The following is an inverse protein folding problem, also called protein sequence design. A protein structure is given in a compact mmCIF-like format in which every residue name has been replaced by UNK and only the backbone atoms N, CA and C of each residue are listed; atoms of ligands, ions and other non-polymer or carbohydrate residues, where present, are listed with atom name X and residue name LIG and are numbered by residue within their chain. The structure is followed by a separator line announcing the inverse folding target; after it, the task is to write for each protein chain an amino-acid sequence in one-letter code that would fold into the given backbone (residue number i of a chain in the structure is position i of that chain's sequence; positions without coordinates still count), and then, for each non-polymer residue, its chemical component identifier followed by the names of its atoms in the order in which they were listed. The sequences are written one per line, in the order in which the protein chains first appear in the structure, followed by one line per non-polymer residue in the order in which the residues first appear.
data_IF_391572156424
#
_entry.id   IF_391572156424
#
_cell.length_a   1.000
_cell.length_b   1.000
_cell.length_c   1.000
_cell.angle_alpha   90.00
_cell.angle_beta   90.00
_cell.angle_gamma   90.00
#
_symmetry.space_group_name_H-M   'P 1'
#
loop_
_entity.id
_entity.type
_entity.pdbx_description
1 polymer ?
#
# COMPACT_ATOMS: atom_id res chain seq x y z
N UNK A 1 -14.36 62.86 -44.92
CA UNK A 1 -13.64 61.56 -45.36
C UNK A 1 -13.03 61.50 -44.08
N UNK A 2 -13.24 60.82 -43.02
CA UNK A 2 -12.32 60.21 -41.46
C UNK A 2 -11.86 59.14 -42.27
N UNK A 3 -10.60 58.62 -42.28
CA UNK A 3 -9.93 57.32 -42.23
C UNK A 3 -10.68 56.58 -40.86
N UNK A 4 -10.99 55.22 -40.93
CA UNK A 4 -10.76 54.67 -39.79
C UNK A 4 -9.45 53.53 -39.29
N UNK A 5 -8.85 54.27 -38.58
CA UNK A 5 -7.58 53.76 -38.36
C UNK A 5 -7.64 52.57 -37.25
N UNK A 6 -7.18 51.49 -38.05
CA UNK A 6 -7.96 50.09 -37.58
C UNK A 6 -6.26 49.88 -36.54
N UNK A 7 -6.77 50.29 -34.82
CA UNK A 7 -5.97 50.21 -34.36
C UNK A 7 -6.30 47.98 -33.86
N UNK A 8 -5.29 47.59 -34.30
CA UNK A 8 -4.37 46.04 -34.36
C UNK A 8 -4.15 46.26 -32.46
N UNK A 9 -4.84 45.32 -32.04
CA UNK A 9 -4.89 45.09 -30.40
C UNK A 9 -3.50 43.93 -30.60
N UNK A 10 -2.63 44.22 -29.95
CA UNK A 10 -1.65 42.92 -30.39
C UNK A 10 -1.85 42.22 -28.70
N UNK A 11 -2.27 41.46 -28.39
CA UNK A 11 -3.08 40.76 -27.04
C UNK A 11 -1.70 39.81 -26.83
N UNK A 12 -0.83 40.34 -26.29
CA UNK A 12 -0.02 39.50 -25.64
C UNK A 12 -0.29 38.48 -24.87
N UNK A 13 -1.02 37.25 -25.32
CA UNK A 13 -1.27 36.29 -23.68
C UNK A 13 -0.09 35.94 -23.24
N UNK A 14 0.85 36.28 -22.35
CA UNK A 14 1.49 35.66 -21.21
C UNK A 14 0.99 34.45 -20.92
N UNK A 15 1.43 33.05 -21.85
CA UNK A 15 1.32 32.31 -20.97
C UNK A 15 2.21 31.81 -19.77
N UNK A 16 1.69 32.09 -18.56
CA UNK A 16 2.37 31.98 -17.19
C UNK A 16 2.90 30.47 -17.32
N UNK A 17 3.66 29.34 -17.86
CA UNK A 17 4.13 28.44 -17.66
C UNK A 17 4.08 28.03 -16.43
N UNK A 18 2.90 27.68 -15.80
CA UNK A 18 3.21 27.58 -13.95
C UNK A 18 4.29 25.60 -14.01
N UNK A 19 5.39 25.81 -13.50
CA UNK A 19 6.18 24.86 -13.13
C UNK A 19 4.88 23.62 -13.03
N UNK A 20 4.87 22.64 -13.68
CA UNK A 20 4.21 21.17 -13.71
C UNK A 20 4.68 20.74 -12.59
N UNK A 21 4.34 21.03 -10.85
CA UNK A 21 4.58 20.27 -10.46
C UNK A 21 3.81 18.92 -10.24
N UNK A 22 4.67 17.75 -9.94
CA UNK A 22 4.13 16.57 -10.12
C UNK A 22 2.56 16.57 -8.85
N UNK A 23 2.19 15.42 -9.08
CA UNK A 23 0.95 14.85 -8.14
C UNK A 23 2.26 13.89 -6.77
N UNK A 24 1.76 13.85 -5.49
CA UNK A 24 1.89 13.28 -4.97
C UNK A 24 1.09 11.84 -4.41
N UNK A 25 1.61 10.70 -4.03
CA UNK A 25 1.21 9.60 -3.98
C UNK A 25 1.86 9.33 -2.63
N UNK A 26 1.03 9.10 -1.48
CA UNK A 26 1.72 8.60 -0.23
C UNK A 26 1.01 7.45 0.10
N UNK A 27 1.53 6.06 0.18
CA UNK A 27 1.56 4.95 0.64
C UNK A 27 1.98 4.69 1.98
N UNK A 28 0.64 4.40 3.06
CA UNK A 28 0.94 4.26 4.50
C UNK A 28 0.95 2.95 4.24
N UNK A 29 2.48 1.71 4.87
CA UNK A 29 2.75 0.65 4.63
C UNK A 29 2.31 -0.35 6.29
N UNK A 30 2.75 0.03 7.34
CA UNK A 30 2.68 -0.41 8.44
C UNK A 30 2.50 1.14 9.53
N UNK A 31 1.73 0.27 10.89
CA UNK A 31 2.65 1.14 11.86
C UNK A 31 2.82 -0.22 13.16
N UNK A 32 3.96 0.57 13.25
CA UNK A 32 4.98 -0.26 14.37
C UNK A 32 4.80 -0.15 16.01
N UNK A 33 3.97 -0.49 16.62
CA UNK A 33 3.82 -0.41 18.30
C UNK A 33 5.34 -0.75 19.06
N UNK A 34 6.23 0.24 19.09
CA UNK A 34 7.35 0.32 19.90
C UNK A 34 7.41 0.29 21.08
N UNK A 35 6.36 0.72 21.55
CA UNK A 35 6.04 0.74 23.43
C UNK A 35 3.94 0.75 23.80
N UNK A 36 3.45 -0.30 24.00
CA UNK A 36 2.51 -0.35 24.52
C UNK A 36 2.83 -0.59 26.48
N UNK A 37 2.31 0.29 26.67
CA UNK A 37 2.76 0.62 28.18
C UNK A 37 1.46 -0.17 29.14
N UNK A 38 0.38 -0.59 28.90
CA UNK A 38 -0.18 -1.23 29.65
C UNK A 38 0.11 -2.75 30.36
N UNK A 39 -0.38 -3.23 31.17
CA UNK A 39 -0.59 -4.65 31.51
C UNK A 39 -1.20 -5.73 30.82
N UNK A 40 -1.49 -5.26 29.86
CA UNK A 40 -2.84 -6.07 28.58
C UNK A 40 -2.37 -6.21 27.61
N UNK A 41 -3.25 -6.36 26.32
CA UNK A 41 -3.09 -5.65 25.22
C UNK A 41 -3.48 -4.78 24.91
N UNK A 42 -2.75 -3.61 24.12
CA UNK A 42 -3.32 -2.72 23.68
C UNK A 42 -4.11 -2.80 22.39
N UNK A 43 -5.76 -1.82 22.33
CA UNK A 43 -6.13 -1.46 21.36
C UNK A 43 -5.88 -0.35 20.67
N UNK A 44 -5.36 -0.39 19.58
CA UNK A 44 -5.14 0.99 18.84
C UNK A 44 -6.00 1.22 17.56
N UNK A 45 -6.09 3.03 17.68
CA UNK A 45 -6.87 3.21 16.42
C UNK A 45 -5.67 4.74 15.81
N UNK A 46 -5.75 4.65 14.20
CA UNK A 46 -4.95 5.68 13.58
C UNK A 46 -5.71 6.13 12.54
N UNK A 47 -5.46 7.86 12.58
CA UNK A 47 -6.14 8.36 11.41
C UNK A 47 -5.07 9.56 11.04
N UNK A 48 -4.84 9.46 9.65
CA UNK A 48 -3.96 10.18 8.62
C UNK A 48 -4.79 10.87 7.33
N UNK A 49 -3.87 12.40 7.34
CA UNK A 49 -4.07 13.55 6.27
C UNK A 49 -3.14 13.70 5.83
N UNK A 50 -3.53 14.37 4.63
CA UNK A 50 -2.31 14.83 3.72
C UNK A 50 -3.15 16.47 3.51
N UNK A 51 -1.65 17.50 3.77
CA UNK A 51 -2.13 18.84 3.47
C UNK A 51 -3.21 19.00 4.40
N UNK A 52 -4.37 19.91 4.10
CA UNK A 52 -5.75 20.28 3.91
C UNK A 52 -6.58 19.39 3.92
N UNK A 53 -6.73 17.89 3.89
CA UNK A 53 -7.74 17.33 3.49
C UNK A 53 -8.42 16.57 4.93
N UNK A 54 -9.17 15.96 4.86
CA UNK A 54 -9.63 15.40 6.27
C UNK A 54 -8.81 14.38 6.65
N UNK A 55 -8.96 14.01 8.04
CA UNK A 55 -8.38 13.33 8.30
C UNK A 55 -9.20 11.74 8.25
N UNK A 56 -8.48 10.68 7.83
CA UNK A 56 -9.31 9.44 7.15
C UNK A 56 -8.75 8.07 8.18
N UNK A 57 -9.34 7.61 8.59
CA UNK A 57 -9.21 6.57 10.10
C UNK A 57 -8.66 5.48 8.70
N UNK A 58 -7.54 4.96 9.28
CA UNK A 58 -6.87 3.69 8.64
C UNK A 58 -6.99 2.86 9.89
N UNK A 59 -6.60 2.41 11.23
CA UNK A 59 -7.15 1.53 11.77
C UNK A 59 -8.36 2.37 12.61
N UNK A 60 -9.09 1.36 12.99
CA UNK A 60 -10.32 1.53 13.83
C UNK A 60 -10.45 1.14 15.34
N UNK A 61 -10.24 0.10 15.43
CA UNK A 61 -9.71 -1.15 16.79
C UNK A 61 -8.44 -1.74 16.31
N UNK A 62 -7.61 -2.41 16.33
CA UNK A 62 -6.91 -3.24 16.23
C UNK A 62 -6.14 -4.02 17.32
N UNK A 63 -5.57 -4.88 17.47
CA UNK A 63 -5.05 -5.27 18.78
C UNK A 63 -3.50 -6.11 17.89
N UNK A 64 -2.50 -5.30 18.91
CA UNK A 64 -1.23 -5.25 18.50
C UNK A 64 -0.54 -4.70 19.81
N UNK A 65 0.55 -5.82 20.25
CA UNK A 65 1.43 -5.35 21.59
C UNK A 65 3.05 -4.60 21.07
N UNK A 66 3.88 -4.36 22.24
CA UNK A 66 4.71 -4.19 22.05
C UNK A 66 6.02 -4.55 21.38
N UNK A 67 6.95 -4.12 20.03
CA UNK A 67 7.32 -4.66 18.56
C UNK A 67 6.58 -5.47 17.54
N UNK A 68 5.29 -5.42 17.72
CA UNK A 68 3.79 -6.25 17.22
C UNK A 68 4.12 -4.94 15.59
N UNK A 69 3.79 -5.28 14.73
CA UNK A 69 3.54 -4.81 13.43
C UNK A 69 1.62 -4.52 13.11
N UNK A 70 0.99 -4.01 12.57
CA UNK A 70 -0.17 -3.41 12.46
C UNK A 70 -0.32 -2.69 10.97
N UNK A 71 -0.64 -3.78 9.50
CA UNK A 71 -0.64 -3.66 8.68
C UNK A 71 -1.35 -2.21 7.91
N UNK A 72 -1.82 -1.71 7.34
CA UNK A 72 -1.99 -0.47 7.20
C UNK A 72 -2.97 0.05 5.31
N UNK A 73 -1.87 -0.46 4.88
CA UNK A 73 -2.64 -0.66 3.05
C UNK A 73 -3.55 0.50 2.81
N UNK A 74 -3.15 1.65 3.37
CA UNK A 74 -3.81 2.88 2.37
C UNK A 74 -2.87 3.85 1.66
N UNK A 75 -3.95 4.34 0.55
CA UNK A 75 -3.54 5.58 0.01
C UNK A 75 -3.77 6.75 -0.01
N UNK A 76 -3.02 7.72 0.29
CA UNK A 76 -3.43 9.30 -0.24
C UNK A 76 -2.70 9.67 -1.07
N UNK A 77 -3.51 10.47 -1.89
CA UNK A 77 -2.70 11.58 -2.77
C UNK A 77 -3.42 13.11 -2.68
N UNK A 78 -2.10 14.03 -2.67
CA UNK A 78 -2.09 15.11 -2.97
C UNK A 78 -1.70 15.60 -4.16
N UNK A 79 -2.64 17.00 -4.70
CA UNK A 79 -1.84 17.71 -5.96
C UNK A 79 -0.63 18.70 -5.54
N UNK A 80 -0.18 18.51 -6.91
CA UNK A 80 1.40 19.30 -6.30
C UNK A 80 2.14 19.01 -5.46
N UNK A 81 3.19 18.43 -5.56
CA UNK A 81 4.71 18.57 -5.01
C UNK A 81 5.82 18.94 -5.54
N UNK A 82 6.78 19.05 -4.72
CA UNK A 82 7.26 19.23 -3.09
C UNK A 82 6.33 20.76 -2.77
N UNK A 83 6.13 20.72 -1.09
CA UNK A 83 6.49 19.70 -0.28
C UNK A 83 4.41 19.41 0.01
N UNK A 84 4.84 18.06 0.40
CA UNK A 84 3.73 17.70 1.11
C UNK A 84 3.33 17.41 2.74
N UNK A 85 2.45 17.75 3.58
CA UNK A 85 2.32 17.43 4.40
C UNK A 85 1.82 16.28 5.09
N UNK A 86 2.23 15.46 5.69
CA UNK A 86 1.39 14.47 6.21
C UNK A 86 1.20 14.19 7.72
N UNK A 87 -0.13 14.17 8.27
CA UNK A 87 -0.46 14.73 9.32
C UNK A 87 -1.24 13.28 9.79
N UNK A 88 -0.80 12.86 11.57
CA UNK A 88 -1.43 11.76 11.63
C UNK A 88 -1.66 11.51 13.14
N UNK A 89 -2.47 11.22 13.45
CA UNK A 89 -3.19 10.96 14.94
C UNK A 89 -3.28 9.37 14.98
N UNK A 90 -2.78 9.01 16.72
CA UNK A 90 -2.92 7.67 17.40
C UNK A 90 -3.43 7.34 18.52
N UNK A 91 -4.56 6.89 18.63
CA UNK A 91 -4.72 6.66 19.83
C UNK A 91 -4.83 4.72 20.41
N UNK A 92 -4.61 4.69 21.94
CA UNK A 92 -4.73 3.47 22.17
C UNK A 92 -5.88 3.66 23.58
N UNK A 93 -6.44 2.22 23.52
CA UNK A 93 -7.75 2.02 24.92
C UNK A 93 -7.38 1.06 25.56
N UNK A 94 -7.56 1.63 26.54
CA UNK A 94 -7.18 0.73 28.12
C UNK A 94 -7.92 -0.59 28.29
N UNK A 95 -8.82 -1.02 27.73
CA UNK A 95 -9.74 -2.23 27.62
C UNK A 95 -10.81 -2.25 28.71
N UNK A 96 -11.64 -2.69 28.55
CA UNK A 96 -12.89 -2.58 29.67
C UNK A 96 -14.17 -2.28 29.49
N UNK A 97 -15.53 -2.22 30.09
CA UNK A 97 -16.24 -1.63 30.31
C UNK A 97 -16.09 -0.15 30.78
N UNK A 98 -16.79 0.51 29.78
CA UNK A 98 -16.64 2.17 29.70
C UNK A 98 -14.98 2.71 29.39
N UNK A 99 -14.23 1.90 29.15
CA UNK A 99 -12.95 2.33 28.70
C UNK A 99 -13.09 3.38 27.14
N UNK A 100 -12.28 4.46 27.30
CA UNK A 100 -12.30 5.72 26.41
C UNK A 100 -11.09 5.75 25.53
N UNK A 101 -11.23 6.11 24.59
CA UNK A 101 -9.57 6.33 23.34
C UNK A 101 -9.10 7.17 23.58
N UNK A 102 -7.86 6.91 24.50
CA UNK A 102 -6.37 7.75 24.94
C UNK A 102 -5.58 8.23 23.97
N UNK A 103 -4.83 9.35 23.97
CA UNK A 103 -4.37 9.90 22.55
C UNK A 103 -2.98 9.34 23.16
N UNK A 104 -2.21 8.70 21.86
CA UNK A 104 -0.95 8.44 21.85
C UNK A 104 0.07 9.45 21.65
N UNK A 105 -0.70 10.20 20.42
CA UNK A 105 -0.18 11.52 20.23
C UNK A 105 -0.75 12.20 18.36
N UNK A 106 -0.18 13.08 18.49
CA UNK A 106 -0.40 13.91 16.82
C UNK A 106 0.60 14.68 16.61
N UNK A 107 0.85 14.01 14.97
CA UNK A 107 2.30 14.68 14.57
C UNK A 107 1.79 14.83 13.40
N UNK A 108 2.75 16.24 12.78
CA UNK A 108 3.02 16.46 10.94
C UNK A 108 4.17 16.97 10.43
N UNK A 109 4.39 15.88 9.64
CA UNK A 109 5.72 15.76 8.89
C UNK A 109 5.66 16.38 7.83
N UNK A 110 6.62 17.52 7.51
CA UNK A 110 7.01 18.04 6.33
C UNK A 110 7.32 17.64 5.24
N UNK A 111 7.48 16.63 3.77
CA UNK A 111 7.67 16.19 3.26
C UNK A 111 8.30 16.54 1.96
N UNK A 112 9.55 16.63 1.49
CA UNK A 112 10.32 17.38 0.97
C UNK A 112 10.71 15.94 -0.35
N UNK A 113 10.75 14.79 0.19
CA UNK A 113 11.50 14.14 -0.88
C UNK A 113 10.56 12.99 -1.04
N UNK A 114 10.81 11.74 -2.68
CA UNK A 114 10.07 10.92 -2.61
C UNK A 114 11.06 9.79 -1.66
N UNK A 115 10.46 8.50 -1.25
CA UNK A 115 11.20 7.28 -0.47
C UNK A 115 10.40 7.07 0.57
N UNK A 116 11.44 5.98 1.41
CA UNK A 116 10.77 5.96 2.73
C UNK A 116 10.41 7.05 3.79
N UNK A 117 9.91 7.48 4.63
CA UNK A 117 9.42 8.35 6.08
C UNK A 117 8.59 7.19 6.73
N UNK A 118 8.85 8.18 7.82
CA UNK A 118 8.09 7.49 9.56
C UNK A 118 7.66 8.54 10.15
N UNK A 119 6.62 8.82 10.77
CA UNK A 119 6.45 9.48 11.68
C UNK A 119 6.01 8.80 12.79
N UNK A 120 6.53 9.22 14.12
CA UNK A 120 6.73 8.81 15.67
C UNK A 120 6.09 9.47 16.21
N UNK A 121 4.78 8.83 16.97
CA UNK A 121 3.55 9.42 18.05
C UNK A 121 3.91 8.81 19.34
N UNK A 122 4.01 9.45 20.55
CA UNK A 122 4.91 8.83 21.81
C UNK A 122 3.48 9.99 22.51
N UNK A 123 3.34 9.31 23.94
CA UNK A 123 2.76 10.00 25.23
C UNK A 123 3.29 8.93 26.28
N UNK A 124 2.22 9.50 27.38
CA UNK A 124 2.20 8.32 28.97
C UNK A 124 1.46 6.90 28.07
N UNK A 125 0.61 6.75 26.93
CA UNK A 125 -0.10 5.67 26.63
C UNK A 125 0.40 4.56 25.08
N UNK A 126 1.46 5.23 25.31
CA UNK A 126 2.56 4.36 24.46
C UNK A 126 3.29 5.00 23.40
N UNK A 127 4.26 4.24 22.70
CA UNK A 127 4.35 5.12 21.32
C UNK A 127 4.12 4.15 20.19
N UNK A 128 4.35 5.07 18.92
CA UNK A 128 4.05 4.04 17.57
C UNK A 128 4.54 4.84 16.46
N UNK A 129 5.15 3.85 15.32
CA UNK A 129 5.77 4.61 14.68
C UNK A 129 4.90 4.31 12.90
N UNK A 130 4.53 5.02 12.69
CA UNK A 130 3.70 4.88 11.03
C UNK A 130 4.70 5.34 9.84
N UNK A 131 4.97 3.92 9.48
CA UNK A 131 5.49 3.97 7.94
C UNK A 131 4.73 4.04 6.73
N UNK A 132 5.41 5.09 5.99
CA UNK A 132 4.79 5.44 4.61
C UNK A 132 6.17 5.25 3.33
N UNK A 133 5.49 5.50 2.24
CA UNK A 133 6.72 6.03 1.14
C UNK A 133 5.64 6.76 0.30
N UNK A 134 6.35 7.85 -0.15
CA UNK A 134 5.90 8.99 -0.75
C UNK A 134 6.83 8.80 -2.54
N UNK A 135 5.59 9.21 -3.49
CA UNK A 135 6.05 8.55 -4.75
C UNK A 135 5.44 10.16 -5.37
N UNK A 136 6.50 10.89 -6.43
CA UNK A 136 6.03 11.67 -7.11
C UNK A 136 5.26 10.93 -8.36
N UNK A 137 4.10 11.60 -8.58
CA UNK A 137 2.66 10.53 -9.72
C UNK A 137 2.74 11.80 -10.77
N UNK A 138 2.63 11.37 -11.95
CA UNK A 138 1.97 12.07 -13.14
C UNK A 138 0.68 13.38 -12.79
N UNK A 139 1.03 14.68 -13.11
CA UNK A 139 0.01 15.69 -13.20
C UNK A 139 -1.28 14.75 -13.40
N UNK A 140 -1.97 14.28 -12.45
CA UNK A 140 -3.32 13.78 -13.04
C UNK A 140 -4.77 14.17 -12.56
N UNK A 141 -5.01 15.50 -12.94
CA UNK A 141 -6.72 15.57 -12.30
C UNK A 141 -7.68 14.83 -12.34
N UNK A 142 -7.70 13.65 -11.91
CA UNK A 142 -8.64 12.92 -11.59
C UNK A 142 -8.36 12.27 -10.22
N UNK A 143 -10.34 12.18 -9.83
CA UNK A 143 -10.10 11.35 -8.41
C UNK A 143 -9.83 10.56 -7.96
N UNK A 144 -9.41 10.08 -6.36
CA UNK A 144 -9.24 8.76 -6.36
C UNK A 144 -9.94 7.99 -6.01
N UNK A 145 -11.30 7.71 -6.66
CA UNK A 145 -12.45 7.24 -7.13
C UNK A 145 -13.14 6.40 -8.45
N UNK A 146 -12.12 6.41 -9.29
CA UNK A 146 -12.18 6.10 -10.38
C UNK A 146 -12.13 4.34 -10.29
N UNK A 147 -12.29 3.52 -10.41
CA UNK A 147 -12.27 2.08 -10.93
C UNK A 147 -11.30 2.10 -12.81
N UNK A 148 -10.13 2.30 -12.07
CA UNK A 148 -9.01 2.42 -13.50
C UNK A 148 -9.06 1.12 -14.02
N UNK A 149 -9.79 0.55 -14.82
CA UNK A 149 -10.06 -1.11 -15.45
C UNK A 149 -9.18 -0.80 -16.65
N UNK A 150 -7.94 0.08 -17.01
CA UNK A 150 -7.17 -0.01 -18.04
C UNK A 150 -6.30 -1.80 -18.66
N UNK A 151 -6.71 -2.31 -17.79
CA UNK A 151 -5.81 -3.61 -17.80
C UNK A 151 -6.93 -4.47 -17.61
N UNK A 152 -8.37 -4.24 -18.06
CA UNK A 152 -9.20 -5.25 -17.73
C UNK A 152 -9.93 -5.81 -16.73
N UNK A 153 -11.02 -6.75 -16.63
CA UNK A 153 -12.00 -7.03 -15.10
C UNK A 153 -10.89 -7.29 -13.97
N UNK A 154 -9.65 -7.92 -14.37
CA UNK A 154 -8.70 -8.23 -13.74
C UNK A 154 -7.79 -7.41 -12.93
N UNK A 155 -7.81 -5.95 -13.03
CA UNK A 155 -6.94 -5.04 -12.56
C UNK A 155 -7.39 -4.69 -11.68
N UNK A 156 -5.69 -4.35 -10.83
CA UNK A 156 -6.00 -4.53 -9.32
C UNK A 156 -6.23 -3.40 -8.90
N UNK A 157 -7.08 -3.08 -7.80
CA UNK A 157 -7.00 -1.90 -7.04
C UNK A 157 -5.46 -1.32 -6.77
N UNK A 158 -5.51 0.35 -6.78
CA UNK A 158 -4.55 0.95 -6.50
C UNK A 158 -3.47 0.27 -4.83
N UNK A 159 -2.49 -0.02 -5.29
CA UNK A 159 -1.11 -0.29 -4.42
C UNK A 159 -1.03 -2.17 -4.62
N UNK A 160 -2.29 -2.80 -5.09
CA UNK A 160 -1.99 -4.20 -5.19
C UNK A 160 -1.35 -4.77 -7.09
N UNK A 161 -0.73 -5.54 -7.27
CA UNK A 161 0.14 -6.07 -8.60
C UNK A 161 -0.74 -7.48 -9.11
N UNK A 162 -0.70 -7.75 -9.73
CA UNK A 162 -1.05 -9.42 -10.31
C UNK A 162 0.57 -9.97 -9.53
N UNK A 163 -0.13 -11.18 -8.90
CA UNK A 163 1.07 -11.91 -8.13
C UNK A 163 1.74 -12.73 -9.24
N UNK A 164 1.78 -12.92 -10.55
CA UNK A 164 2.63 -13.69 -11.78
C UNK A 164 3.06 -14.79 -10.85
N UNK A 165 1.95 -15.83 -10.86
CA UNK A 165 2.33 -17.32 -10.28
C UNK A 165 3.01 -17.78 -11.40
N UNK A 166 2.15 -17.38 -12.60
CA UNK A 166 2.03 -17.91 -14.00
C UNK A 166 1.73 -16.96 -15.18
N UNK A 167 1.65 -17.29 -16.41
CA UNK A 167 1.93 -16.42 -17.09
C UNK A 167 -0.13 -15.91 -17.55
N UNK A 168 -1.06 -16.75 -16.57
CA UNK A 168 -2.71 -16.06 -16.91
C UNK A 168 -2.90 -15.89 -15.25
N UNK A 169 -1.80 -15.67 -14.68
CA UNK A 169 -2.25 -15.12 -12.66
C UNK A 169 -2.26 -14.09 -12.47
N UNK A 170 -3.71 -13.61 -12.62
CA UNK A 170 -3.54 -12.04 -12.54
C UNK A 170 -4.22 -11.67 -11.08
N UNK A 171 -4.24 -12.77 -9.94
CA UNK A 171 -4.46 -12.94 -8.62
C UNK A 171 -3.85 -11.30 -7.80
N UNK A 172 -4.86 -10.22 -7.23
CA UNK A 172 -4.21 -9.06 -7.48
C UNK A 172 -3.30 -9.13 -5.47
N UNK A 173 -2.17 -9.06 -5.42
CA UNK A 173 -1.41 -9.12 -3.81
C UNK A 173 -0.75 -7.67 -3.67
N UNK A 174 0.28 -7.49 -3.10
CA UNK A 174 1.04 -6.60 -2.52
C UNK A 174 2.01 -6.52 -3.50
N UNK A 175 3.05 -5.95 -3.70
CA UNK A 175 4.27 -5.78 -4.26
C UNK A 175 5.66 -6.99 -3.90
N UNK A 176 5.60 -6.98 -2.55
CA UNK A 176 6.45 -8.40 -1.60
C UNK A 176 6.24 -9.35 -1.98
N UNK A 177 4.64 -9.68 -2.05
CA UNK A 177 4.25 -11.34 -2.26
C UNK A 177 4.57 -11.78 -3.91
N UNK A 178 4.65 -10.63 -5.14
CA UNK A 178 4.89 -10.35 -6.20
C UNK A 178 6.49 -10.60 -6.18
N UNK A 179 7.14 -10.17 -5.69
CA UNK A 179 8.53 -10.30 -5.91
C UNK A 179 8.92 -11.71 -5.46
N UNK A 180 8.58 -12.28 -4.12
CA UNK A 180 8.47 -13.67 -3.40
C UNK A 180 8.19 -14.86 -4.64
N UNK A 181 6.67 -14.39 -5.66
CA UNK A 181 6.47 -15.35 -6.31
C UNK A 181 7.20 -15.63 -7.38
N UNK A 182 8.23 -13.95 -7.91
CA UNK A 182 9.02 -14.42 -8.89
C UNK A 182 10.61 -15.08 -8.57
N UNK A 183 10.73 -14.90 -7.39
CA UNK A 183 11.86 -15.67 -6.46
C UNK A 183 11.46 -17.02 -6.96
N UNK A 184 10.44 -17.36 -6.48
CA UNK A 184 9.99 -19.00 -6.35
C UNK A 184 9.72 -19.31 -7.56
N UNK A 185 9.52 -18.80 -8.68
CA UNK A 185 9.34 -19.44 -10.14
C UNK A 185 11.08 -19.42 -10.84
N UNK A 186 11.89 -18.30 -10.00
CA UNK A 186 13.27 -18.17 -9.99
C UNK A 186 14.13 -19.99 -9.96
N UNK A 187 13.94 -19.76 -8.81
CA UNK A 187 13.87 -21.07 -7.86
C UNK A 187 13.13 -22.90 -8.28
N UNK A 188 12.00 -22.84 -8.76
CA UNK A 188 11.46 -23.65 -9.07
C UNK A 188 12.19 -25.08 -9.36
N UNK A 189 13.06 -25.07 -10.40
CA UNK A 189 13.84 -26.06 -10.83
C UNK A 189 15.21 -26.75 -10.21
N UNK A 190 15.29 -25.63 -9.33
CA UNK A 190 16.48 -25.91 -8.13
C UNK A 190 15.65 -26.66 -6.94
N UNK A 191 14.55 -26.92 -6.38
CA UNK A 191 13.47 -27.32 -5.59
C UNK A 191 13.01 -28.62 -6.20
N UNK A 192 13.10 -29.03 -7.64
CA UNK A 192 12.51 -30.26 -7.83
C UNK A 192 13.67 -31.33 -8.23
N UNK A 193 12.74 -32.40 -7.60
CA UNK A 193 13.98 -33.97 -7.97
C UNK A 193 14.66 -33.94 -9.09
N UNK A 194 15.79 -34.35 -9.22
CA UNK A 194 16.19 -34.01 -10.89
C UNK A 194 16.08 -35.71 -10.98
N UNK A 195 15.29 -36.43 -10.75
CA UNK A 195 15.16 -37.66 -11.04
C UNK A 195 13.97 -37.69 -11.27
N UNK A 196 13.24 -37.02 -11.09
CA UNK A 196 11.16 -37.07 -10.57
C UNK A 196 11.12 -37.46 -9.05
N UNK A 197 9.66 -38.25 -8.60
CA UNK A 197 9.39 -38.84 -8.23
C UNK A 197 8.11 -39.07 -7.78
N UNK A 198 7.12 -39.97 -6.87
CA UNK A 198 5.49 -40.54 -6.71
C UNK A 198 5.50 -39.45 -7.77
N UNK A 199 4.92 -38.65 -7.84
CA UNK A 199 4.01 -37.42 -8.38
C UNK A 199 4.46 -37.13 -9.87
N UNK A 200 5.39 -37.85 -10.52
CA UNK A 200 6.26 -37.75 -11.78
C UNK A 200 7.38 -36.22 -11.79
N UNK A 201 7.46 -36.00 -12.88
CA UNK A 201 8.90 -34.73 -12.83
C UNK A 201 8.44 -33.91 -12.37
N UNK A 202 7.47 -33.21 -11.90
CA UNK A 202 7.42 -32.23 -11.48
C UNK A 202 7.38 -32.29 -9.42
N UNK A 203 8.09 -33.36 -9.13
CA UNK A 203 7.92 -33.97 -7.58
C UNK A 203 9.17 -33.15 -7.62
N UNK A 204 8.68 -32.34 -5.42
CA UNK A 204 9.55 -31.25 -5.17
C UNK A 204 10.47 -32.24 -4.34
N UNK A 205 11.47 -31.66 -3.66
CA UNK A 205 12.43 -32.19 -2.87
C UNK A 205 11.69 -32.19 -0.95
N UNK A 206 12.53 -33.00 -0.76
CA UNK A 206 11.67 -33.17 0.86
C UNK A 206 12.26 -31.49 1.18
N UNK A 207 10.73 -31.07 1.94
CA UNK A 207 10.52 -30.13 2.36
C UNK A 207 9.93 -28.83 2.10
N UNK A 208 10.10 -29.20 0.60
CA UNK A 208 9.00 -28.51 -0.17
C UNK A 208 7.88 -29.13 -1.42
N UNK A 209 6.64 -28.36 -1.52
CA UNK A 209 5.45 -29.05 -2.07
C UNK A 209 5.28 -27.85 -3.02
N UNK A 210 4.23 -28.10 -3.58
CA UNK A 210 3.99 -27.57 -5.01
C UNK A 210 3.03 -26.23 -4.11
N UNK A 211 3.11 -25.35 -5.16
CA UNK A 211 2.38 -23.93 -4.81
C UNK A 211 1.46 -23.90 -4.75
N UNK A 212 0.74 -24.52 -5.57
CA UNK A 212 -1.00 -24.53 -6.22
C UNK A 212 -2.02 -23.62 -6.22
N UNK A 213 -1.13 -22.43 -6.83
CA UNK A 213 -1.51 -21.12 -7.12
C UNK A 213 -2.68 -21.07 -7.59
N UNK A 214 -2.66 -21.78 -8.93
CA UNK A 214 -3.81 -22.42 -9.71
C UNK A 214 -3.91 -23.74 -10.25
N UNK A 215 -4.85 -24.19 -10.70
CA UNK A 215 -4.37 -25.71 -11.22
C UNK A 215 -3.37 -26.18 -12.34
N UNK A 216 -2.45 -26.46 -12.01
CA UNK A 216 -1.33 -26.85 -12.78
C UNK A 216 -0.02 -26.01 -11.79
N UNK A 217 -0.57 -25.29 -11.07
CA UNK A 217 0.74 -25.12 -10.38
C UNK A 217 2.04 -25.59 -9.58
N UNK A 218 2.53 -25.93 -10.13
CA UNK A 218 3.46 -27.16 -9.69
C UNK A 218 5.05 -26.39 -9.74
N UNK A 219 5.07 -25.33 -8.84
CA UNK A 219 6.39 -24.42 -8.40
C UNK A 219 6.63 -24.96 -7.19
N UNK A 220 7.58 -25.52 -6.77
CA UNK A 220 8.18 -26.16 -5.40
C UNK A 220 8.55 -25.08 -4.48
N UNK A 221 7.54 -24.86 -3.74
CA UNK A 221 7.65 -23.61 -2.21
C UNK A 221 7.51 -24.44 -0.90
N UNK A 222 7.88 -23.44 0.33
CA UNK A 222 7.36 -24.36 2.01
C UNK A 222 6.32 -24.36 1.64
N UNK A 223 5.51 -24.94 2.47
CA UNK A 223 4.42 -25.12 2.78
C UNK A 223 3.93 -23.90 3.49
N UNK A 224 4.80 -23.08 3.69
CA UNK A 224 3.90 -21.69 3.98
C UNK A 224 3.49 -20.80 3.04
N UNK A 225 4.77 -21.44 1.88
CA UNK A 225 4.45 -20.05 0.51
C UNK A 225 3.02 -20.77 0.01
N UNK A 226 2.91 -21.70 0.12
CA UNK A 226 1.48 -22.66 -0.58
C UNK A 226 0.37 -21.89 0.19
N UNK A 227 0.40 -22.32 1.86
CA UNK A 227 -0.72 -21.08 2.64
C UNK A 227 -1.02 -19.73 1.99
N UNK A 228 0.08 -18.99 1.82
CA UNK A 228 -0.32 -18.01 1.52
C UNK A 228 -0.94 -17.57 0.01
N UNK A 229 -0.68 -18.67 -0.98
CA UNK A 229 -1.06 -18.40 -2.43
C UNK A 229 -2.23 -18.48 -2.04
N UNK A 230 -3.11 -19.63 -1.46
CA UNK A 230 -4.20 -19.93 -1.33
C UNK A 230 -4.81 -18.87 -0.35
N UNK A 231 -4.24 -17.92 0.49
CA UNK A 231 -5.21 -17.22 0.82
C UNK A 231 -5.15 -15.73 -0.08
N UNK A 232 -4.08 -15.36 -0.92
CA UNK A 232 -4.37 -14.85 -1.84
C UNK A 232 -5.29 -14.97 -2.84
N UNK A 233 -5.92 -15.90 -2.92
CA UNK A 233 -6.70 -16.59 -3.46
C UNK A 233 -8.18 -16.52 -3.18
N UNK A 234 -8.11 -16.40 -2.08
CA UNK A 234 -9.35 -16.32 -1.14
C UNK A 234 -9.66 -15.07 -1.61
N UNK A 235 -9.24 -13.83 -1.02
CA UNK A 235 -9.07 -12.14 -1.11
C UNK A 235 -8.79 -12.03 -2.60
N UNK A 236 -8.84 -12.19 -3.16
CA UNK A 236 -8.40 -11.72 -4.71
C UNK A 236 -9.61 -11.23 -5.04
N UNK A 237 -11.03 -11.37 -5.12
CA UNK A 237 -12.16 -10.65 -5.64
C UNK A 237 -12.16 -8.75 -4.31
N UNK A 238 -11.56 -9.23 -3.40
CA UNK A 238 -11.44 -8.00 -2.74
C UNK A 238 -10.40 -6.42 -2.91
N UNK A 239 -9.36 -7.25 -4.22
CA UNK A 239 -8.35 -6.57 -4.17
C UNK A 239 -8.64 -6.57 -5.60
N UNK A 240 -9.75 -6.47 -6.42
CA UNK A 240 -10.33 -6.52 -7.93
C UNK A 240 -10.62 -4.83 -8.20
N UNK A 241 -9.49 -3.94 -8.68
CA UNK A 241 -10.89 -2.93 -9.05
C UNK A 241 -11.89 -2.38 -9.90
N UNK A 242 -12.63 -3.99 -10.46
CA UNK A 242 -13.00 -3.99 -11.47
C UNK A 242 -14.42 -4.99 -11.29
N UNK A 243 -15.18 -4.42 -10.76
CA UNK A 243 -16.31 -5.45 -10.53
C UNK A 243 -17.70 -5.50 -11.09
#
# INVERSE_FOLDING_TARGET
MFKYKLMLAVIFIAIIVGNAHADVRVNFTSMHVNNCDEGGTCDWKLACSLGNQQAVEFITNSEANTNEFIEINRVLTQKEFPPVTVSCSAWEHDGGIGAEWETVGSRSLVVNTTGPHLIKLSSSEGEVTVNFVVEAIGSTGQPLTENNCSYGPDTCVQGFVWREAGPNDYVCVTPQVRDQTRADNAQANARRSPNGGLYGPDTCLSGYVWREAFPGDHVCVTPETRTQAAEDNTHASARDACK
#
